data_IF_013380279738
#
_entry.id   IF_013380279738
#
_cell.length_a   1.000
_cell.length_b   1.000
_cell.length_c   1.000
_cell.angle_alpha   90.00
_cell.angle_beta   90.00
_cell.angle_gamma   90.00
#
_symmetry.space_group_name_H-M   'P 1'
#
loop_
_entity.id
_entity.type
_entity.pdbx_description
1 polymer ?
#
# COMPACT_ATOMS: atom_id res chain seq x y z
N UNK A 1 -28.25 50.87 -1.96
CA UNK A 1 -27.62 50.73 -3.33
C UNK A 1 -26.64 49.29 -3.18
N UNK A 2 -26.90 48.11 -3.41
CA UNK A 2 -28.45 47.15 -4.40
C UNK A 2 -27.89 47.53 -5.62
N UNK A 3 -26.83 46.81 -6.41
CA UNK A 3 -25.97 46.95 -7.53
C UNK A 3 -24.93 45.48 -8.10
N UNK A 4 -24.85 44.69 -6.88
CA UNK A 4 -24.02 43.29 -7.18
C UNK A 4 -24.22 42.25 -7.11
N UNK A 5 -25.75 42.30 -6.58
CA UNK A 5 -26.26 40.96 -6.56
C UNK A 5 -27.48 40.43 -7.02
N UNK A 6 -27.00 40.40 -8.95
CA UNK A 6 -28.25 40.53 -9.38
C UNK A 6 -27.67 40.12 -10.84
N UNK A 7 -26.66 38.92 -10.80
CA UNK A 7 -26.53 38.01 -12.36
C UNK A 7 -26.35 36.37 -11.30
N UNK A 8 -27.36 36.14 -10.66
CA UNK A 8 -28.54 35.28 -11.76
C UNK A 8 -28.05 34.29 -12.43
N UNK A 9 -28.18 33.22 -12.11
CA UNK A 9 -28.85 31.96 -12.07
C UNK A 9 -29.85 32.20 -13.08
N UNK A 10 -29.11 31.95 -14.43
CA UNK A 10 -30.03 31.71 -15.77
C UNK A 10 -28.61 30.82 -16.60
N UNK A 11 -27.81 30.11 -16.06
CA UNK A 11 -27.55 29.46 -16.90
C UNK A 11 -26.88 27.72 -16.52
N UNK A 12 -28.16 27.29 -16.00
CA UNK A 12 -28.36 25.91 -15.72
C UNK A 12 -29.22 25.79 -16.95
N UNK A 13 -29.19 24.39 -17.66
CA UNK A 13 -30.34 24.27 -18.86
C UNK A 13 -29.76 24.74 -19.80
N UNK A 14 -28.77 24.16 -20.93
CA UNK A 14 -29.01 23.86 -21.85
C UNK A 14 -27.54 22.62 -22.14
N UNK A 15 -27.81 21.73 -22.81
CA UNK A 15 -27.21 20.68 -23.27
C UNK A 15 -26.64 19.41 -22.80
N UNK A 16 -28.01 18.91 -22.06
CA UNK A 16 -28.68 17.35 -22.11
C UNK A 16 -29.18 17.65 -23.72
N UNK A 17 -28.47 17.12 -24.82
CA UNK A 17 -28.91 17.16 -25.88
C UNK A 17 -27.60 16.39 -26.90
N UNK A 18 -26.84 15.24 -26.43
CA UNK A 18 -26.39 14.42 -27.98
C UNK A 18 -26.89 13.12 -27.80
N UNK A 19 -28.25 13.14 -29.14
CA UNK A 19 -28.79 12.07 -29.90
C UNK A 19 -27.52 11.12 -30.03
N UNK A 20 -27.94 9.83 -29.64
CA UNK A 20 -27.12 8.78 -30.60
C UNK A 20 -28.17 7.47 -30.46
N UNK A 21 -29.21 7.58 -31.15
CA UNK A 21 -30.19 6.32 -31.24
C UNK A 21 -29.65 5.66 -32.16
N UNK A 22 -29.31 3.89 -31.36
CA UNK A 22 -29.98 2.98 -32.51
C UNK A 22 -31.11 1.82 -31.66
N UNK A 23 -31.69 1.86 -32.86
CA UNK A 23 -32.70 1.47 -32.47
C UNK A 23 -32.59 -0.38 -31.61
N UNK A 24 -34.25 -0.69 -31.20
CA UNK A 24 -34.00 -2.01 -30.46
C UNK A 24 -34.46 -2.85 -31.57
N UNK A 25 -34.36 -4.18 -31.22
CA UNK A 25 -34.42 -5.13 -32.47
C UNK A 25 -34.31 -6.47 -31.59
N UNK A 26 -35.48 -7.11 -32.39
CA UNK A 26 -36.43 -8.33 -31.64
C UNK A 26 -35.50 -9.14 -31.21
N UNK A 27 -36.12 -10.24 -30.45
CA UNK A 27 -35.89 -11.40 -29.98
C UNK A 27 -36.46 -12.52 -31.21
N UNK A 28 -35.50 -13.22 -31.50
CA UNK A 28 -36.05 -14.34 -32.23
C UNK A 28 -35.63 -16.10 -31.33
N UNK A 29 -36.54 -16.65 -31.35
CA UNK A 29 -36.55 -17.68 -30.89
C UNK A 29 -35.56 -18.65 -31.17
N UNK A 30 -34.88 -19.78 -29.93
CA UNK A 30 -33.64 -20.74 -29.77
C UNK A 30 -33.99 -21.94 -30.42
N UNK A 31 -32.27 -22.36 -31.75
CA UNK A 31 -32.57 -23.88 -31.63
C UNK A 31 -31.72 -24.01 -30.76
N UNK A 32 -31.56 -25.99 -30.67
CA UNK A 32 -31.30 -26.52 -29.39
C UNK A 32 -29.21 -26.75 -29.38
N UNK A 33 -28.61 -27.19 -28.39
CA UNK A 33 -27.35 -26.99 -28.32
C UNK A 33 -26.70 -28.48 -28.97
N UNK A 34 -25.61 -27.60 -29.73
CA UNK A 34 -24.36 -28.93 -30.10
C UNK A 34 -23.43 -29.19 -29.34
N UNK A 35 -22.97 -29.95 -29.12
CA UNK A 35 -22.17 -30.31 -27.72
C UNK A 35 -20.81 -29.79 -27.98
N UNK A 36 -20.18 -28.60 -27.66
CA UNK A 36 -19.06 -28.00 -27.42
C UNK A 36 -17.89 -29.26 -26.49
N UNK A 37 -16.86 -29.02 -27.01
CA UNK A 37 -16.12 -30.15 -25.87
C UNK A 37 -15.53 -29.52 -24.55
N UNK A 38 -15.59 -30.40 -23.62
CA UNK A 38 -15.34 -30.11 -22.31
C UNK A 38 -13.50 -29.60 -22.37
N UNK A 39 -13.55 -28.15 -22.28
CA UNK A 39 -12.33 -27.23 -21.86
C UNK A 39 -12.04 -27.70 -20.27
N UNK A 40 -10.72 -28.32 -19.90
CA UNK A 40 -10.56 -27.66 -18.64
C UNK A 40 -10.49 -26.61 -18.06
N UNK A 41 -11.30 -25.90 -17.35
CA UNK A 41 -11.71 -25.17 -16.51
C UNK A 41 -10.60 -25.00 -15.56
N UNK A 42 -9.83 -24.35 -15.41
CA UNK A 42 -8.61 -24.28 -14.74
C UNK A 42 -9.49 -23.17 -13.65
N UNK A 43 -9.28 -24.09 -12.12
CA UNK A 43 -9.98 -23.77 -10.83
C UNK A 43 -10.14 -22.07 -10.84
N UNK A 44 -11.34 -21.42 -10.78
CA UNK A 44 -11.78 -19.83 -10.48
C UNK A 44 -10.31 -19.73 -9.37
N UNK A 45 -9.80 -18.36 -9.78
CA UNK A 45 -8.77 -17.80 -8.05
C UNK A 45 -9.79 -17.85 -7.02
N UNK A 46 -8.98 -18.98 -6.24
CA UNK A 46 -9.86 -18.91 -4.97
C UNK A 46 -9.81 -17.63 -4.51
N UNK A 47 -11.96 -17.41 -4.39
CA UNK A 47 -12.04 -16.39 -2.85
C UNK A 47 -11.23 -16.47 -2.45
N UNK A 48 -10.60 -15.32 -1.77
CA UNK A 48 -9.71 -15.15 -0.68
C UNK A 48 -10.41 -14.97 0.28
N UNK A 49 -10.60 -15.47 1.62
CA UNK A 49 -11.61 -15.73 2.45
C UNK A 49 -11.49 -14.47 2.83
N UNK A 50 -12.58 -13.71 2.51
CA UNK A 50 -13.45 -12.96 3.00
C UNK A 50 -13.38 -12.42 4.21
N UNK A 51 -12.52 -11.24 5.01
CA UNK A 51 -12.90 -10.26 5.63
C UNK A 51 -13.59 -10.49 7.03
N UNK A 52 -13.82 -11.28 7.45
CA UNK A 52 -14.64 -11.76 8.16
C UNK A 52 -13.79 -11.39 9.84
N UNK A 53 -12.71 -10.96 9.92
CA UNK A 53 -12.11 -10.46 11.37
C UNK A 53 -11.34 -9.21 11.47
N UNK A 54 -11.52 -8.42 10.33
CA UNK A 54 -10.78 -7.06 10.60
C UNK A 54 -10.95 -6.48 11.38
N UNK A 55 -10.29 -5.61 12.59
CA UNK A 55 -10.36 -4.95 13.54
C UNK A 55 -10.56 -3.54 13.06
N UNK A 56 -11.62 -3.27 12.68
CA UNK A 56 -12.35 -1.63 12.55
C UNK A 56 -11.84 -0.67 13.74
N UNK A 57 -10.91 0.06 13.28
CA UNK A 57 -10.11 1.22 13.96
C UNK A 57 -11.32 2.22 13.76
N UNK A 58 -11.65 2.60 15.11
CA UNK A 58 -12.64 3.91 15.67
C UNK A 58 -12.38 5.01 15.08
N UNK A 59 -12.51 5.73 14.88
CA UNK A 59 -12.57 6.89 14.19
C UNK A 59 -11.29 7.86 15.08
N UNK A 60 -12.15 8.15 16.01
CA UNK A 60 -11.10 8.99 17.00
C UNK A 60 -10.13 8.67 17.26
N UNK A 61 -9.55 7.07 17.05
CA UNK A 61 -8.24 6.65 17.28
C UNK A 61 -7.83 6.81 15.66
N UNK A 62 -8.41 6.44 14.68
CA UNK A 62 -8.16 6.73 13.28
C UNK A 62 -7.37 8.03 13.57
N UNK A 63 -7.93 8.85 14.41
CA UNK A 63 -7.43 10.19 13.27
C UNK A 63 -6.35 10.94 14.62
N UNK A 64 -6.12 10.28 15.85
CA UNK A 64 -4.96 10.33 16.83
C UNK A 64 -4.08 9.38 16.32
N UNK A 65 -4.15 8.40 15.67
CA UNK A 65 -2.93 7.99 15.24
C UNK A 65 -2.15 8.44 14.22
N UNK A 66 -3.54 8.92 13.04
CA UNK A 66 -2.60 9.67 11.95
C UNK A 66 -1.76 11.03 12.60
N UNK A 67 -2.33 11.52 13.35
CA UNK A 67 -1.14 12.76 13.78
C UNK A 67 -0.06 12.34 14.37
N UNK A 68 -0.36 11.48 15.56
CA UNK A 68 0.96 11.08 15.91
C UNK A 68 2.01 10.29 14.66
N UNK A 69 1.44 9.76 13.81
CA UNK A 69 2.55 9.47 12.65
C UNK A 69 2.42 10.68 11.90
N UNK A 70 2.31 11.52 12.17
CA UNK A 70 2.56 12.61 10.69
C UNK A 70 3.75 13.90 11.88
N UNK A 71 3.61 13.73 13.15
CA UNK A 71 4.43 14.39 14.68
C UNK A 71 5.90 13.51 14.30
N UNK A 72 5.72 12.29 14.17
CA UNK A 72 6.73 11.28 14.35
C UNK A 72 7.67 11.03 12.96
N UNK A 73 6.59 11.45 11.59
CA UNK A 73 7.14 12.05 10.55
C UNK A 73 8.15 13.05 10.22
N UNK A 74 7.20 14.20 10.80
CA UNK A 74 7.89 15.56 11.05
C UNK A 74 9.46 15.35 11.90
N UNK A 75 9.56 14.81 12.68
CA UNK A 75 10.86 14.75 13.49
C UNK A 75 11.91 14.02 12.97
N UNK A 76 11.45 12.88 11.90
CA UNK A 76 12.32 11.74 11.16
C UNK A 76 12.40 13.06 10.24
N UNK A 77 12.32 13.82 9.78
CA UNK A 77 13.10 14.27 8.79
C UNK A 77 13.42 15.94 9.06
N UNK A 78 13.09 16.49 10.06
CA UNK A 78 14.79 17.11 10.67
C UNK A 78 15.64 16.37 10.78
N UNK A 79 15.38 15.23 11.32
CA UNK A 79 16.46 14.88 11.43
C UNK A 79 17.45 13.98 10.23
N UNK A 80 16.75 13.65 9.45
CA UNK A 80 17.31 13.58 8.00
C UNK A 80 17.85 15.10 7.52
N UNK A 81 17.44 15.91 7.77
CA UNK A 81 17.70 17.04 6.89
C UNK A 81 19.01 17.41 7.97
N UNK A 82 18.80 17.35 9.38
CA UNK A 82 20.15 17.79 9.82
C UNK A 82 21.13 16.78 10.05
N UNK A 83 21.03 15.82 9.49
CA UNK A 83 21.94 15.03 8.90
C UNK A 83 22.69 15.35 7.84
N UNK A 84 22.13 15.83 6.93
CA UNK A 84 22.49 16.18 5.47
C UNK A 84 23.47 17.51 5.27
N UNK A 85 22.52 18.19 6.35
CA UNK A 85 23.38 19.54 6.82
C UNK A 85 24.80 19.63 7.32
N UNK A 86 24.73 18.48 8.09
CA UNK A 86 26.57 18.13 8.96
C UNK A 86 27.19 17.23 8.08
N UNK A 87 26.60 16.78 7.00
CA UNK A 87 27.78 16.38 5.78
C UNK A 87 27.69 16.92 4.79
N UNK A 88 27.02 17.95 4.44
CA UNK A 88 26.85 18.94 3.21
C UNK A 88 26.60 18.09 1.96
N UNK A 89 25.73 17.21 2.53
CA UNK A 89 25.16 16.16 1.50
C UNK A 89 25.09 14.82 1.34
N UNK A 90 24.73 14.53 0.37
CA UNK A 90 24.76 12.81 0.56
C UNK A 90 26.03 11.95 0.33
N UNK A 91 26.52 11.96 1.53
CA UNK A 91 28.03 11.21 1.29
C UNK A 91 27.27 9.57 1.69
N UNK A 92 28.70 9.22 2.42
CA UNK A 92 28.32 7.63 2.60
C UNK A 92 28.02 7.57 3.91
N UNK A 93 28.87 8.42 4.49
CA UNK A 93 28.27 8.67 6.04
C UNK A 93 27.00 8.68 6.22
N UNK A 94 26.33 9.94 5.45
CA UNK A 94 24.63 10.64 5.43
C UNK A 94 24.06 9.45 5.40
N UNK A 95 24.24 8.76 4.23
CA UNK A 95 23.34 7.52 3.74
C UNK A 95 23.28 6.59 4.97
N UNK A 96 24.64 6.45 5.59
CA UNK A 96 24.59 5.26 6.62
C UNK A 96 23.31 5.54 7.93
N UNK A 97 24.40 7.06 8.58
CA UNK A 97 22.95 7.68 9.32
C UNK A 97 21.50 7.37 9.34
N UNK A 98 21.29 7.70 7.93
CA UNK A 98 19.98 7.96 7.30
C UNK A 98 19.10 6.73 7.27
N UNK A 99 20.19 5.62 7.03
CA UNK A 99 19.83 4.10 6.95
C UNK A 99 19.13 3.29 8.56
N UNK A 100 19.84 4.04 8.72
CA UNK A 100 20.18 3.83 10.81
C UNK A 100 18.88 4.64 11.48
N UNK A 101 18.49 5.65 10.85
CA UNK A 101 17.17 6.74 11.48
C UNK A 101 15.97 6.22 10.81
N UNK A 102 15.87 5.23 9.24
CA UNK A 102 15.23 4.71 8.87
C UNK A 102 14.57 3.16 9.54
N UNK A 103 15.13 2.61 10.42
CA UNK A 103 14.95 1.66 11.27
C UNK A 103 14.34 2.51 12.62
N UNK A 104 14.57 3.20 13.04
CA UNK A 104 14.72 3.83 14.18
C UNK A 104 12.73 4.41 13.72
N UNK A 105 12.90 4.99 13.09
CA UNK A 105 11.25 5.19 12.02
C UNK A 105 10.35 4.40 12.45
N UNK A 106 10.89 3.39 11.40
CA UNK A 106 9.86 2.28 11.13
C UNK A 106 9.54 1.59 12.45
N UNK A 107 10.48 1.59 13.49
CA UNK A 107 9.66 1.07 15.04
C UNK A 107 9.25 2.22 15.63
N UNK A 108 9.22 3.07 15.78
CA UNK A 108 8.26 4.12 16.17
C UNK A 108 7.15 4.57 15.55
N UNK A 109 6.82 4.34 14.13
CA UNK A 109 5.64 3.75 13.08
C UNK A 109 4.95 2.80 13.82
N UNK A 110 5.54 1.73 14.35
CA UNK A 110 5.45 0.27 14.68
C UNK A 110 4.67 0.23 16.15
N UNK A 111 4.92 1.26 16.71
CA UNK A 111 5.30 1.11 18.52
C UNK A 111 3.59 2.67 18.40
N UNK A 112 3.69 3.28 17.56
CA UNK A 112 2.06 3.84 17.58
C UNK A 112 1.28 3.27 17.60
N UNK A 113 0.99 2.39 16.65
CA UNK A 113 -0.03 1.37 16.25
C UNK A 113 -0.45 0.43 17.76
N UNK A 114 0.78 -0.35 17.93
CA UNK A 114 0.50 -0.91 18.96
C UNK A 114 0.08 -0.32 20.42
N UNK A 115 0.55 0.54 21.06
CA UNK A 115 0.12 1.45 22.33
C UNK A 115 -1.47 1.47 22.01
N UNK A 116 -1.84 1.39 20.76
CA UNK A 116 -3.57 1.27 20.51
C UNK A 116 -3.91 0.01 20.50
N UNK A 117 -3.17 -0.96 20.07
CA UNK A 117 -3.57 -2.28 20.31
C UNK A 117 -4.17 -2.47 18.78
N UNK A 118 -3.72 -1.85 17.50
CA UNK A 118 -3.51 -1.90 16.47
C UNK A 118 -2.65 -2.34 15.50
N UNK A 119 -2.58 -2.97 14.61
CA UNK A 119 -1.56 -3.47 13.57
C UNK A 119 -1.66 -2.24 12.37
N UNK A 120 -0.55 -2.30 11.72
CA UNK A 120 -0.95 -1.17 10.14
C UNK A 120 -1.94 -1.59 9.16
N UNK A 121 -2.10 -3.39 9.55
CA UNK A 121 -3.30 -3.58 8.48
C UNK A 121 -4.43 -2.99 8.59
N UNK A 122 -4.41 -2.81 9.98
CA UNK A 122 -5.76 -2.59 10.46
C UNK A 122 -6.69 -1.21 9.87
N UNK A 123 -5.29 -0.26 9.63
CA UNK A 123 -5.79 1.24 9.08
C UNK A 123 -6.42 1.23 7.39
N UNK A 124 -6.27 -0.19 7.08
CA UNK A 124 -6.57 -0.45 5.62
C UNK A 124 -7.94 -0.86 5.28
N UNK A 125 -9.19 -0.43 5.90
CA UNK A 125 -10.45 -0.88 5.19
C UNK A 125 -10.62 -2.14 4.59
N UNK A 126 -10.65 -3.09 4.20
CA UNK A 126 -10.94 -3.91 3.21
C UNK A 126 -12.69 -4.49 3.08
N UNK A 127 -13.01 -5.01 2.06
CA UNK A 127 -14.14 -5.39 2.02
C UNK A 127 -15.98 -4.53 1.66
N UNK A 128 -16.74 -4.86 1.88
CA UNK A 128 -17.77 -4.29 2.08
C UNK A 128 -17.95 -2.95 2.69
N UNK A 129 -17.91 -3.32 3.72
CA UNK A 129 -17.59 -1.90 4.58
C UNK A 129 -16.79 -0.40 4.33
N UNK A 130 -15.51 -1.40 3.98
CA UNK A 130 -14.70 0.25 3.28
C UNK A 130 -15.48 1.43 3.40
N UNK A 131 -16.56 1.56 2.43
CA UNK A 131 -17.14 2.78 1.83
C UNK A 131 -17.51 3.49 2.91
N UNK A 132 -18.01 2.76 3.96
CA UNK A 132 -18.47 3.57 5.28
C UNK A 132 -17.69 4.04 6.13
N UNK A 133 -16.49 3.06 6.44
CA UNK A 133 -15.17 3.78 7.40
C UNK A 133 -14.71 4.17 6.53
N UNK A 134 -14.40 4.40 5.32
CA UNK A 134 -13.76 5.74 4.91
C UNK A 134 -14.90 7.47 4.82
N UNK A 135 -16.65 6.93 4.69
CA UNK A 135 -16.77 7.87 4.58
C UNK A 135 -16.84 8.46 6.35
N UNK A 136 -17.21 7.84 6.95
CA UNK A 136 -17.15 7.84 8.65
C UNK A 136 -15.95 8.69 9.10
N UNK A 137 -14.95 8.65 8.74
CA UNK A 137 -13.28 9.12 9.05
C UNK A 137 -13.41 10.78 7.88
N UNK A 138 -14.01 10.74 6.66
CA UNK A 138 -14.14 12.07 6.69
C UNK A 138 -15.03 12.82 7.14
N UNK A 139 -16.79 12.25 7.60
CA UNK A 139 -17.24 13.00 8.34
C UNK A 139 -16.97 13.65 9.69
N UNK A 140 -16.02 12.65 9.97
CA UNK A 140 -15.50 13.22 11.57
C UNK A 140 -14.30 14.61 11.15
N UNK A 141 -13.46 14.36 10.08
CA UNK A 141 -12.69 15.20 9.43
C UNK A 141 -13.73 16.64 9.58
N UNK A 142 -14.88 16.41 9.02
CA UNK A 142 -15.66 17.84 8.54
C UNK A 142 -16.04 18.49 9.65
N UNK A 143 -16.59 17.75 10.90
CA UNK A 143 -17.00 17.98 12.09
C UNK A 143 -16.47 18.75 12.76
N UNK A 144 -15.30 17.98 12.78
CA UNK A 144 -13.58 18.85 13.81
C UNK A 144 -13.03 19.72 13.08
N UNK A 145 -12.69 20.96 12.81
CA UNK A 145 -12.31 22.13 12.03
C UNK A 145 -11.14 22.01 12.67
N UNK A 146 -10.86 22.10 13.80
CA UNK A 146 -9.63 22.18 14.81
C UNK A 146 -8.33 21.11 14.32
N UNK A 147 -8.75 19.92 14.34
CA UNK A 147 -7.75 18.72 13.98
C UNK A 147 -7.75 18.97 12.52
N UNK A 148 -8.92 19.20 11.44
CA UNK A 148 -8.17 18.97 10.03
C UNK A 148 -6.97 20.39 9.97
N UNK A 149 -7.57 21.63 10.60
CA UNK A 149 -6.08 22.06 10.49
C UNK A 149 -4.80 21.67 10.91
N UNK A 150 -4.87 20.87 12.25
CA UNK A 150 -3.67 20.40 12.72
C UNK A 150 -2.89 19.75 11.42
N UNK A 151 -3.99 18.36 11.13
CA UNK A 151 -3.34 17.71 10.36
C UNK A 151 -3.27 18.42 8.90
N UNK A 152 -3.66 19.60 8.59
CA UNK A 152 -2.98 20.52 7.08
C UNK A 152 -1.61 20.94 7.22
N UNK A 153 -1.56 21.41 8.51
CA UNK A 153 -0.40 22.25 9.23
C UNK A 153 0.83 21.32 9.16
N UNK A 154 0.86 20.18 9.87
CA UNK A 154 1.57 19.03 9.96
C UNK A 154 1.91 18.55 8.50
N UNK A 155 0.85 17.95 7.70
CA UNK A 155 1.32 18.11 6.60
C UNK A 155 1.68 18.58 5.40
N UNK A 156 1.73 20.04 5.65
CA UNK A 156 2.57 20.82 5.17
C UNK A 156 4.21 21.17 5.22
N UNK A 157 4.19 21.24 6.80
CA UNK A 157 5.59 21.35 7.30
C UNK A 157 6.33 20.14 7.25
N UNK A 158 5.50 18.63 6.81
CA UNK A 158 6.60 17.84 6.34
C UNK A 158 7.03 18.00 4.79
N UNK A 159 6.14 18.26 4.05
CA UNK A 159 6.08 19.14 2.37
C UNK A 159 7.64 19.35 2.75
N UNK A 160 7.45 20.60 3.46
CA UNK A 160 8.28 21.48 3.08
C UNK A 160 10.02 21.04 3.56
N UNK A 161 9.89 20.31 4.96
CA UNK A 161 10.85 19.48 5.19
C UNK A 161 11.50 18.30 4.25
N UNK A 162 10.98 17.82 3.65
CA UNK A 162 11.28 16.99 2.36
C UNK A 162 11.76 17.71 1.07
N UNK A 163 11.14 18.85 0.92
CA UNK A 163 11.46 19.56 0.01
C UNK A 163 12.96 20.25 -0.07
N UNK A 164 12.93 20.51 1.71
CA UNK A 164 14.30 20.62 1.67
C UNK A 164 15.74 19.77 1.46
N UNK A 165 15.21 18.81 2.16
CA UNK A 165 16.25 17.38 2.02
C UNK A 165 16.17 17.04 1.00
N UNK A 166 15.09 16.95 -0.45
CA UNK A 166 15.50 17.01 -1.74
C UNK A 166 16.74 17.76 -2.43
N UNK A 167 17.01 19.06 -1.76
CA UNK A 167 18.27 19.67 -2.28
C UNK A 167 19.54 18.89 -1.95
N UNK A 168 19.61 18.35 -1.40
CA UNK A 168 20.64 17.22 -1.06
C UNK A 168 21.11 15.83 -1.57
N UNK A 169 19.76 15.29 -1.94
CA UNK A 169 20.12 14.30 -2.56
C UNK A 169 19.77 14.52 -4.03
N UNK A 170 20.38 14.27 -4.98
CA UNK A 170 20.22 14.33 -6.28
C UNK A 170 19.35 13.19 -6.85
N UNK A 171 18.76 13.63 -8.21
CA UNK A 171 17.42 12.76 -8.61
C UNK A 171 18.51 11.53 -9.14
N UNK A 172 18.16 10.40 -9.16
CA UNK A 172 18.55 9.34 -9.69
C UNK A 172 18.60 9.28 -10.69
N UNK A 173 19.48 8.97 -11.68
CA UNK A 173 19.68 9.66 -13.30
C UNK A 173 18.41 9.04 -14.20
N UNK A 174 17.92 9.98 -14.72
CA UNK A 174 16.75 9.65 -15.69
C UNK A 174 16.98 8.47 -16.83
N UNK A 175 18.30 8.05 -17.15
CA UNK A 175 18.56 6.76 -17.68
C UNK A 175 18.24 5.41 -17.16
N UNK A 176 17.90 4.98 -16.02
CA UNK A 176 17.76 4.04 -15.21
C UNK A 176 16.68 3.24 -15.55
N UNK A 177 15.83 3.89 -16.44
CA UNK A 177 14.53 2.62 -16.89
C UNK A 177 15.55 1.85 -17.62
N UNK A 178 15.35 0.56 -17.03
CA UNK A 178 15.35 -0.70 -17.79
C UNK A 178 14.54 -0.91 -18.83
N UNK A 179 14.99 -0.84 -20.21
CA UNK A 179 14.15 -1.31 -21.34
C UNK A 179 13.33 -2.50 -21.11
N UNK A 180 12.16 -2.27 -19.97
CA UNK A 180 11.39 -3.04 -19.76
C UNK A 180 10.40 -3.23 -21.18
N UNK A 181 10.70 -3.24 -22.49
CA UNK A 181 9.72 -3.44 -23.97
C UNK A 181 9.87 -3.57 -24.72
N UNK A 182 11.28 -4.77 -24.75
CA UNK A 182 11.46 -5.29 -26.78
C UNK A 182 12.37 -6.29 -26.24
N UNK A 183 11.44 -8.22 -26.81
CA UNK A 183 12.17 -9.14 -26.87
C UNK A 183 11.89 -10.10 -25.99
N UNK A 184 10.59 -10.42 -25.73
CA UNK A 184 10.68 -12.15 -25.41
C UNK A 184 11.16 -12.51 -26.70
N UNK A 185 12.65 -12.56 -27.37
CA UNK A 185 13.19 -13.46 -28.88
C UNK A 185 13.72 -14.62 -27.82
N UNK A 186 13.63 -15.75 -27.76
CA UNK A 186 14.44 -16.97 -27.35
C UNK A 186 15.74 -16.58 -27.94
N UNK A 187 17.17 -16.90 -27.52
CA UNK A 187 18.36 -16.95 -27.90
C UNK A 187 18.28 -17.67 -29.22
N UNK A 188 18.55 -17.18 -30.65
CA UNK A 188 18.25 -18.60 -31.89
C UNK A 188 19.84 -18.29 -31.91
N UNK A 189 19.92 -19.87 -31.46
CA UNK A 189 21.61 -20.66 -31.78
C UNK A 189 21.50 -20.54 -33.19
N UNK A 190 23.10 -20.66 -33.64
CA UNK A 190 22.97 -20.64 -35.42
C UNK A 190 23.20 -22.37 -34.89
N UNK A 191 22.57 -23.09 -36.89
CA UNK A 191 22.52 -24.60 -36.41
C UNK A 191 23.83 -24.96 -36.66
N UNK A 192 24.62 -25.89 -36.31
CA UNK A 192 25.80 -26.22 -36.24
C UNK A 192 26.15 -27.46 -35.38
N UNK A 193 25.95 -28.16 -34.02
CA UNK A 193 26.29 -28.42 -33.44
C UNK A 193 25.74 -29.95 -33.09
N UNK A 194 26.67 -31.55 -33.27
CA UNK A 194 25.48 -32.37 -32.96
C UNK A 194 25.23 -32.32 -31.34
N UNK A 195 24.13 -33.49 -31.64
CA UNK A 195 23.60 -34.14 -29.94
C UNK A 195 24.38 -34.12 -29.28
N UNK A 196 24.49 -34.27 -28.03
CA UNK A 196 25.28 -34.72 -26.77
C UNK A 196 24.56 -35.63 -26.37
N UNK A 197 25.19 -37.06 -26.48
CA UNK A 197 24.72 -38.65 -25.77
C UNK A 197 23.96 -37.80 -24.51
N UNK A 198 22.37 -38.84 -23.83
CA UNK A 198 22.26 -38.90 -22.89
C UNK A 198 22.53 -39.91 -22.07
N UNK A 199 22.88 -39.30 -20.37
CA UNK A 199 23.50 -40.78 -19.71
C UNK A 199 23.40 -39.87 -18.08
N UNK A 200 22.83 -40.23 -16.57
CA UNK A 200 22.26 -41.17 -16.72
C UNK A 200 21.57 -41.17 -15.05
N UNK A 201 20.79 -41.86 -14.22
CA UNK A 201 20.19 -40.76 -13.02
C UNK A 201 20.74 -41.59 -11.78
N UNK A 202 20.68 -40.66 -10.81
CA UNK A 202 21.52 -40.85 -9.29
C UNK A 202 22.18 -40.02 -8.96
N UNK A 203 22.05 -39.57 -7.99
CA UNK A 203 23.00 -38.96 -6.88
C UNK A 203 21.98 -38.11 -5.60
N UNK A 204 22.15 -38.78 -4.53
CA UNK A 204 20.69 -38.29 -3.63
C UNK A 204 21.69 -36.95 -2.90
N UNK A 205 20.11 -35.78 -2.76
CA UNK A 205 21.08 -34.56 -2.23
C UNK A 205 21.39 -35.26 -0.93
N UNK A 206 22.81 -34.02 -0.39
CA UNK A 206 23.14 -34.17 1.07
C UNK A 206 22.00 -33.55 1.82
N UNK A 207 21.94 -33.98 3.21
CA UNK A 207 21.14 -34.00 3.99
C UNK A 207 20.37 -32.38 4.63
N UNK A 208 18.68 -32.16 4.83
CA UNK A 208 18.82 -30.64 5.88
C UNK A 208 19.53 -30.15 6.85
N UNK A 209 19.82 -29.47 7.37
CA UNK A 209 20.17 -29.13 8.41
C UNK A 209 19.34 -29.86 9.44
N UNK A 210 19.43 -30.13 10.52
CA UNK A 210 18.33 -30.30 11.61
C UNK A 210 17.72 -29.07 12.21
N UNK A 211 16.45 -29.45 12.53
CA UNK A 211 15.59 -28.27 12.96
C UNK A 211 15.87 -28.08 14.69
N UNK A 212 16.29 -26.61 14.80
CA UNK A 212 16.34 -26.28 16.34
C UNK A 212 15.43 -26.88 17.35
N UNK A 213 15.82 -27.30 18.30
CA UNK A 213 14.69 -27.89 19.62
C UNK A 213 13.84 -26.98 20.09
N UNK A 214 12.89 -27.15 20.31
CA UNK A 214 11.79 -26.40 21.20
C UNK A 214 12.52 -26.37 22.68
N UNK A 215 11.91 -25.01 23.11
CA UNK A 215 12.24 -24.69 24.65
C UNK A 215 11.59 -25.66 25.49
N UNK A 216 11.68 -26.17 26.24
CA UNK A 216 11.00 -26.65 27.60
C UNK A 216 10.06 -25.90 27.89
N UNK A 217 8.66 -26.71 28.15
CA UNK A 217 7.66 -25.50 29.05
C UNK A 217 7.83 -25.22 30.47
N UNK A 218 7.28 -24.19 30.46
CA UNK A 218 7.66 -23.33 31.90
C UNK A 218 6.61 -23.70 32.69
N UNK A 219 6.47 -24.65 34.01
CA UNK A 219 5.87 -25.21 34.92
C UNK A 219 5.11 -23.80 35.46
N UNK A 220 3.43 -23.88 35.48
CA UNK A 220 2.38 -22.68 36.39
C UNK A 220 2.66 -22.35 37.81
N UNK A 221 2.88 -21.14 37.85
CA UNK A 221 2.89 -20.49 39.65
C UNK A 221 1.99 -21.34 40.60
N UNK A 222 2.08 -21.79 41.11
CA UNK A 222 0.96 -22.52 42.31
C UNK A 222 0.15 -21.02 42.87
N UNK A 223 -0.84 -20.97 43.58
CA UNK A 223 -1.34 -19.92 43.77
C UNK A 223 -0.99 -19.90 45.51
N UNK A 224 -1.10 -18.98 45.81
CA UNK A 224 -1.18 -18.74 47.25
C UNK A 224 -2.29 -19.01 48.51
N UNK A 225 -2.05 -20.04 49.33
CA UNK A 225 -2.95 -20.26 50.14
C UNK A 225 -3.49 -18.49 51.21
N UNK A 226 -5.10 -18.72 51.05
CA UNK A 226 -5.14 -17.63 52.04
C UNK A 226 -5.08 -17.62 53.06
N UNK A 227 -4.91 -16.83 54.41
CA UNK A 227 -5.00 -17.06 55.85
C UNK A 227 -6.99 -16.60 55.92
#
# INVERSE_FOLDING_TARGET
>A
MNRVLTVLVVTMVMLLAVSGCKKPKEKPTAPAPAPEATTPTAPAPGSQPGAANQKIVPVEDYWAIQLERLEATKAHYEKILAIYEKYKGDTAEARNEVMTLQRANRDAMQEIFKKRGFSSGDFYPRGEDRREVLQARQQYLQGNPELKAKYQELAGQIRELRDKVKVYVPAPPIGGRRAMGEGHGQPNLPPGHPPVPGAAPGAPAPGAPAAPAQPAAVPAPTAPAQP
#
